data_IF_562962590928
#
_entry.id   IF_562962590928
#
_cell.length_a   1.000
_cell.length_b   1.000
_cell.length_c   1.000
_cell.angle_alpha   90.00
_cell.angle_beta   90.00
_cell.angle_gamma   90.00
#
_symmetry.space_group_name_H-M   'P 1'
#
loop_
_entity.id
_entity.type
_entity.pdbx_description
1 polymer ?
#
# COMPACT_ATOMS: atom_id res chain seq x y z
N UNK A 1 4.45 14.18 10.33
CA UNK A 1 3.86 13.32 9.17
C UNK A 1 5.02 14.02 7.71
N UNK A 2 5.46 12.73 7.00
CA UNK A 2 6.30 12.56 5.94
C UNK A 2 5.53 13.14 4.79
N UNK A 3 5.92 13.92 4.17
CA UNK A 3 5.92 14.65 2.64
C UNK A 3 6.28 14.06 1.44
N UNK A 4 5.93 14.20 0.79
CA UNK A 4 6.80 13.98 -0.76
C UNK A 4 8.08 13.86 -0.64
N UNK A 5 8.92 14.73 -0.22
CA UNK A 5 10.17 15.02 -0.05
C UNK A 5 11.22 14.52 1.00
N UNK A 6 10.35 13.86 1.81
CA UNK A 6 11.25 12.98 3.61
C UNK A 6 10.59 11.65 2.55
N UNK A 7 9.84 11.12 1.98
CA UNK A 7 9.67 9.62 1.34
C UNK A 7 10.09 9.58 -0.18
N UNK A 8 11.05 9.86 -0.26
CA UNK A 8 11.82 9.85 -1.73
C UNK A 8 12.89 9.00 -1.52
N UNK A 9 13.21 8.35 -0.11
CA UNK A 9 14.10 7.49 -0.02
C UNK A 9 14.72 6.07 -1.11
N UNK A 10 13.83 5.79 -2.02
CA UNK A 10 13.92 4.55 -2.74
C UNK A 10 14.08 5.73 -4.05
N UNK A 11 14.35 6.85 -4.54
CA UNK A 11 14.09 6.94 -5.85
C UNK A 11 15.75 7.18 -6.59
N UNK A 12 16.84 7.38 -5.54
CA UNK A 12 17.91 7.32 -6.36
C UNK A 12 18.64 5.42 -6.81
N UNK A 13 18.25 4.58 -6.12
CA UNK A 13 18.50 3.25 -6.73
C UNK A 13 18.13 2.62 -7.87
N UNK A 14 16.62 3.39 -7.68
CA UNK A 14 15.70 2.66 -8.81
C UNK A 14 15.79 3.34 -10.21
N UNK A 15 16.19 4.92 -10.12
CA UNK A 15 16.42 5.81 -11.37
C UNK A 15 17.64 5.59 -11.85
N UNK A 16 18.67 5.04 -10.63
CA UNK A 16 19.97 4.60 -11.35
C UNK A 16 19.81 3.32 -12.40
N UNK A 17 18.63 2.47 -12.41
CA UNK A 17 18.15 1.39 -12.38
C UNK A 17 17.25 1.72 -13.85
N UNK A 18 16.83 3.03 -14.25
CA UNK A 18 16.12 3.05 -15.35
C UNK A 18 14.28 3.27 -15.13
N UNK A 19 14.50 3.34 -13.52
CA UNK A 19 13.11 3.38 -13.21
C UNK A 19 12.56 4.93 -13.49
N UNK A 20 11.26 4.88 -13.47
CA UNK A 20 10.93 6.24 -13.57
C UNK A 20 9.97 5.59 -11.76
N UNK A 21 10.53 7.06 -11.10
CA UNK A 21 9.65 7.25 -9.71
C UNK A 21 8.86 8.12 -9.65
N UNK A 22 7.27 8.08 -9.00
CA UNK A 22 6.55 8.72 -8.90
C UNK A 22 6.59 8.50 -7.15
N UNK A 23 6.79 9.62 -6.72
CA UNK A 23 6.80 9.78 -5.06
C UNK A 23 5.49 10.64 -4.37
N UNK A 24 4.20 10.02 -4.37
CA UNK A 24 2.99 10.65 -3.73
C UNK A 24 2.81 11.60 -2.74
N UNK A 25 2.18 12.34 -2.94
CA UNK A 25 1.65 13.16 -1.80
C UNK A 25 -0.02 12.93 -1.96
N UNK A 26 -0.15 13.37 -0.35
CA UNK A 26 -1.88 13.79 -0.16
C UNK A 26 -2.18 14.38 0.95
N UNK A 27 -3.38 14.43 0.89
CA UNK A 27 -4.04 15.47 1.68
C UNK A 27 -4.37 14.71 3.12
N UNK A 28 -4.27 14.78 4.23
CA UNK A 28 -4.11 14.79 5.67
C UNK A 28 -5.07 14.86 6.82
N UNK A 29 -5.71 13.51 7.27
CA UNK A 29 -7.01 14.20 8.12
C UNK A 29 -6.58 14.94 9.58
N UNK A 30 -7.46 15.31 10.05
CA UNK A 30 -8.90 15.96 9.75
C UNK A 30 -9.22 16.86 8.48
N UNK A 31 -8.01 17.18 7.82
CA UNK A 31 -8.68 17.89 6.40
C UNK A 31 -9.60 17.40 5.68
N UNK A 32 -9.42 16.23 5.38
CA UNK A 32 -9.97 14.93 4.62
C UNK A 32 -10.24 13.89 5.61
N UNK A 33 -11.32 13.06 5.80
CA UNK A 33 -11.88 11.88 5.81
C UNK A 33 -10.91 10.47 5.36
N UNK A 34 -10.79 9.56 5.99
CA UNK A 34 -9.70 8.33 5.57
C UNK A 34 -10.47 7.58 4.20
N UNK A 35 -12.38 8.44 4.25
CA UNK A 35 -12.85 7.84 2.58
C UNK A 35 -12.46 8.51 1.87
N UNK A 36 -12.48 10.02 1.53
CA UNK A 36 -11.73 11.02 1.03
C UNK A 36 -10.67 10.42 0.41
N UNK A 37 -9.77 10.26 1.35
CA UNK A 37 -8.32 9.91 1.26
C UNK A 37 -7.65 9.08 0.57
N UNK A 38 -8.48 7.56 0.86
CA UNK A 38 -9.08 6.80 -0.11
C UNK A 38 -9.39 6.64 -1.52
N UNK A 39 -10.04 7.98 -1.95
CA UNK A 39 -10.65 8.35 -3.23
C UNK A 39 -9.84 9.21 -4.06
N UNK A 40 -8.93 9.90 -3.15
CA UNK A 40 -7.89 10.38 -3.29
C UNK A 40 -6.87 9.73 -4.03
N UNK A 41 -6.58 8.39 -3.60
CA UNK A 41 -5.13 7.68 -3.77
C UNK A 41 -5.95 6.97 -5.31
N UNK A 42 -7.17 6.37 -5.40
CA UNK A 42 -7.93 5.97 -6.70
C UNK A 42 -7.75 7.22 -7.73
N UNK A 43 -7.97 8.04 -7.21
CA UNK A 43 -7.80 9.30 -8.72
C UNK A 43 -6.57 8.88 -9.07
N UNK A 44 -5.17 9.05 -8.31
CA UNK A 44 -3.97 9.53 -8.43
C UNK A 44 -3.24 7.68 -8.79
N UNK A 45 -4.54 7.05 -8.40
CA UNK A 45 -3.73 5.10 -9.49
C UNK A 45 -4.13 5.21 -10.51
N UNK A 46 -5.33 5.93 -11.08
CA UNK A 46 -6.11 5.99 -12.40
C UNK A 46 -5.03 6.67 -13.43
N UNK A 47 -4.57 7.67 -12.94
CA UNK A 47 -3.90 8.99 -13.37
C UNK A 47 -2.23 8.45 -13.63
N UNK A 48 -1.51 7.61 -12.82
CA UNK A 48 -0.50 7.03 -12.93
C UNK A 48 -0.46 5.71 -14.16
N UNK A 49 -1.88 4.91 -14.14
CA UNK A 49 -2.03 3.74 -14.86
C UNK A 49 -2.13 4.83 -16.49
N UNK A 50 -2.74 5.21 -16.67
CA UNK A 50 -2.85 6.08 -18.06
C UNK A 50 -1.91 6.88 -18.44
N UNK A 51 -0.66 7.48 -17.57
CA UNK A 51 0.42 8.12 -18.31
C UNK A 51 1.13 6.69 -18.35
N UNK A 52 1.28 5.20 -17.49
CA UNK A 52 2.07 4.43 -17.87
C UNK A 52 1.48 4.01 -18.93
N UNK A 53 0.33 3.80 -19.97
CA UNK A 53 0.26 3.09 -21.23
C UNK A 53 0.66 4.47 -22.05
N UNK A 54 -0.07 5.70 -21.92
CA UNK A 54 0.48 6.91 -22.64
C UNK A 54 2.11 7.01 -23.24
N UNK A 55 2.91 6.15 -21.88
CA UNK A 55 4.42 6.30 -22.14
C UNK A 55 4.57 4.69 -22.38
N UNK A 56 4.15 4.04 -22.22
CA UNK A 56 4.14 2.44 -22.96
C UNK A 56 5.03 1.88 -22.10
N UNK A 57 4.85 1.97 -20.71
CA UNK A 57 5.53 1.35 -19.71
C UNK A 57 5.60 0.24 -19.60
N UNK A 58 6.38 -0.49 -19.41
CA UNK A 58 6.53 -2.26 -19.03
C UNK A 58 5.41 -2.73 -18.48
N UNK A 59 5.52 -1.94 -17.34
CA UNK A 59 4.87 -2.55 -15.45
C UNK A 59 5.07 -1.54 -14.71
N UNK A 60 3.88 -1.28 -14.01
CA UNK A 60 3.96 -0.68 -12.84
C UNK A 60 4.08 -1.24 -11.52
N UNK A 61 4.50 -0.58 -10.78
CA UNK A 61 4.91 -1.30 -8.87
C UNK A 61 4.57 -0.26 -8.29
N UNK A 62 3.64 -0.63 -7.59
CA UNK A 62 3.29 0.19 -6.01
C UNK A 62 3.66 -0.37 -4.87
N UNK A 63 4.22 0.60 -4.26
CA UNK A 63 5.28 0.29 -2.72
C UNK A 63 4.00 1.31 -1.48
N UNK A 64 3.88 1.33 -0.89
CA UNK A 64 3.42 1.68 0.64
C UNK A 64 3.83 1.79 1.88
N UNK A 65 3.78 2.12 2.74
CA UNK A 65 4.71 2.57 4.35
C UNK A 65 3.40 2.46 4.64
N UNK A 66 3.01 1.54 6.12
CA UNK A 66 2.36 2.00 7.11
C UNK A 66 1.09 2.45 6.63
N UNK A 67 0.43 3.44 7.02
CA UNK A 67 -0.82 4.41 6.14
C UNK A 67 -0.76 4.25 5.05
N UNK A 68 0.41 4.11 4.14
CA UNK A 68 0.61 3.88 2.55
C UNK A 68 0.34 2.67 1.78
N UNK A 69 0.44 1.25 2.89
CA UNK A 69 0.39 0.12 2.75
C UNK A 69 -1.44 0.32 2.81
N UNK A 70 -1.91 0.42 3.94
CA UNK A 70 -3.51 0.65 4.17
C UNK A 70 -4.13 1.56 3.09
N UNK A 71 -3.56 2.55 2.52
CA UNK A 71 -4.20 3.21 1.51
C UNK A 71 -3.95 2.25 -0.34
N UNK A 72 -3.34 1.95 -0.59
CA UNK A 72 -2.99 0.63 -1.62
C UNK A 72 -3.73 -0.66 -1.14
N UNK A 73 -4.01 -0.73 -0.36
CA UNK A 73 -4.52 -2.32 -0.30
C UNK A 73 -6.34 -1.81 -0.27
N UNK A 74 -6.56 -0.52 0.08
CA UNK A 74 -8.03 0.01 0.36
C UNK A 74 -8.37 0.45 -1.09
N UNK A 75 -7.51 0.72 -2.31
CA UNK A 75 -7.28 0.99 -3.39
C UNK A 75 -7.90 0.12 -4.25
N UNK A 76 -7.52 -0.95 -3.77
CA UNK A 76 -7.51 -1.83 -5.28
C UNK A 76 -8.86 -2.82 -4.95
N UNK A 77 -9.78 -2.33 -4.02
CA UNK A 77 -10.88 -2.55 -4.42
C UNK A 77 -12.02 -2.72 -5.80
N UNK A 78 -12.62 -3.86 -6.21
CA UNK A 78 -13.72 -3.77 -7.42
C UNK A 78 -13.79 -2.35 -8.14
N UNK A 79 -14.05 -1.34 -7.38
CA UNK A 79 -14.87 -0.41 -8.17
C UNK A 79 -13.35 0.33 -8.71
N UNK A 80 -12.04 0.14 -7.91
CA UNK A 80 -11.09 0.86 -8.84
C UNK A 80 -10.65 0.37 -9.94
N UNK A 81 -10.85 -1.14 -10.32
CA UNK A 81 -10.15 -2.25 -11.01
C UNK A 81 -11.22 -1.76 -12.26
N UNK A 82 -12.75 -1.62 -12.44
CA UNK A 82 -13.60 -1.36 -12.81
C UNK A 82 -13.28 -0.22 -13.25
N UNK A 83 -13.11 0.85 -13.19
CA UNK A 83 -12.32 2.47 -13.27
C UNK A 83 -11.75 2.12 -14.39
N UNK A 84 -10.40 1.25 -14.02
CA UNK A 84 -9.16 1.99 -14.92
C UNK A 84 -9.06 0.58 -15.57
N UNK A 85 -10.36 -0.31 -16.14
CA UNK A 85 -10.10 -1.51 -17.21
C UNK A 85 -8.95 -2.15 -17.44
N UNK A 86 -8.45 -2.28 -18.62
CA UNK A 86 -7.46 -3.47 -18.97
C UNK A 86 -5.71 -2.80 -18.34
N UNK A 87 -5.79 -1.18 -18.20
CA UNK A 87 -4.95 -0.62 -17.45
C UNK A 87 -4.41 -1.32 -16.12
N UNK A 88 -5.27 -1.87 -15.24
CA UNK A 88 -5.00 -2.92 -14.13
C UNK A 88 -3.88 -3.64 -14.22
N UNK A 89 -3.60 -4.82 -15.59
CA UNK A 89 -2.89 -5.66 -16.10
C UNK A 89 -1.41 -4.66 -15.80
N UNK A 90 -0.98 -3.77 -16.02
CA UNK A 90 0.16 -2.98 -15.89
C UNK A 90 0.85 -3.08 -14.70
N UNK A 91 0.22 -3.45 -13.36
CA UNK A 91 -0.07 -3.18 -12.17
C UNK A 91 1.04 -4.94 -11.83
N UNK A 92 1.56 -5.01 -11.67
CA UNK A 92 2.85 -6.23 -11.37
C UNK A 92 3.26 -6.98 -9.78
N UNK A 93 3.31 -5.34 -9.29
CA UNK A 93 4.08 -5.86 -8.05
C UNK A 93 3.46 -4.96 -6.88
N UNK A 94 2.74 -5.14 -6.36
CA UNK A 94 2.44 -4.11 -4.45
C UNK A 94 2.82 -4.60 -3.65
N UNK A 95 3.98 -3.73 -3.10
CA UNK A 95 4.51 -3.75 -1.62
C UNK A 95 3.83 -3.12 -0.69
N UNK A 96 3.51 -4.17 0.19
CA UNK A 96 3.06 -3.32 1.30
C UNK A 96 3.85 -4.12 2.40
N UNK A 97 4.60 -2.73 2.94
CA UNK A 97 5.24 -2.53 4.75
C UNK A 97 5.40 -1.83 5.23
N UNK A 98 4.74 -2.96 6.43
CA UNK A 98 4.54 -2.77 7.75
C UNK A 98 3.54 -1.87 7.98
N UNK A 99 2.02 -2.75 7.04
CA UNK A 99 0.93 -1.69 7.06
C UNK A 99 -0.10 -2.17 7.88
N UNK A 100 -1.71 -0.91 7.97
CA UNK A 100 -2.29 -1.24 8.60
C UNK A 100 -3.72 -1.64 8.07
N UNK A 101 -4.06 -2.96 8.48
CA UNK A 101 -5.19 -3.69 7.40
C UNK A 101 -6.11 -3.93 8.56
N UNK A 102 -6.46 -3.22 9.68
CA UNK A 102 -7.71 -3.48 10.45
C UNK A 102 -7.96 -2.12 11.08
N UNK A 103 -8.95 -1.54 11.03
CA UNK A 103 -9.50 -0.29 11.65
C UNK A 103 -10.64 -0.70 12.39
N UNK A 104 -11.04 -1.86 12.80
CA UNK A 104 -12.22 -1.96 13.74
C UNK A 104 -11.51 -1.68 15.59
N UNK A 105 -10.57 -1.59 16.06
CA UNK A 105 -9.96 -1.24 17.12
C UNK A 105 -9.07 0.11 16.94
N UNK A 106 -8.80 0.24 16.21
CA UNK A 106 -7.80 1.73 15.66
C UNK A 106 -8.58 3.02 15.69
N UNK A 107 -10.41 2.79 15.13
CA UNK A 107 -11.79 3.77 15.37
C UNK A 107 -11.40 3.76 16.61
N UNK A 108 -11.38 3.07 17.58
CA UNK A 108 -11.09 3.61 19.33
C UNK A 108 -10.09 4.32 20.03
N UNK A 109 -9.08 3.55 19.02
CA UNK A 109 -7.93 3.93 19.71
C UNK A 109 -7.37 5.92 19.94
N UNK A 110 -7.41 6.83 20.92
CA UNK A 110 -7.16 7.95 21.28
C UNK A 110 -6.09 8.32 20.85
N UNK A 111 -4.98 7.63 21.06
CA UNK A 111 -3.82 8.31 20.44
C UNK A 111 -3.39 7.98 19.17
N UNK A 112 -4.23 7.41 18.40
CA UNK A 112 -4.20 7.10 16.63
C UNK A 112 -5.34 7.97 16.06
N UNK A 113 -6.82 7.97 16.33
CA UNK A 113 -8.07 8.54 16.11
C UNK A 113 -8.83 9.43 16.79
N UNK A 114 -7.51 10.26 17.70
CA UNK A 114 -8.38 11.56 18.29
C UNK A 114 -9.40 12.53 17.98
N UNK A 115 -10.07 12.56 18.45
CA UNK A 115 -11.32 13.44 18.08
C UNK A 115 -12.31 12.85 17.19
N UNK A 116 -12.15 11.63 16.34
CA UNK A 116 -12.42 11.00 15.36
C UNK A 116 -11.84 11.45 13.77
N UNK A 117 -10.47 11.71 13.77
CA UNK A 117 -9.33 12.63 13.01
C UNK A 117 -9.83 11.88 11.79
N UNK A 118 -10.05 10.64 11.55
CA UNK A 118 -9.82 9.34 10.36
C UNK A 118 -11.48 9.47 9.84
N UNK A 119 -12.96 10.12 10.89
CA UNK A 119 -14.12 9.84 9.98
C UNK A 119 -14.53 8.99 9.95
N UNK A 120 -14.03 8.29 10.95
CA UNK A 120 -14.84 6.53 11.30
C UNK A 120 -16.25 6.54 11.49
N UNK A 121 -16.75 5.69 11.05
CA UNK A 121 -17.96 5.35 11.88
C UNK A 121 -18.62 4.08 11.14
N UNK A 122 -19.65 3.80 12.12
CA UNK A 122 -20.52 1.79 11.90
C UNK A 122 -20.73 1.72 10.23
N UNK A 123 -20.99 2.60 9.19
CA UNK A 123 -21.43 2.68 8.13
C UNK A 123 -19.82 2.36 7.37
N UNK A 124 -18.86 3.08 7.62
CA UNK A 124 -17.83 3.30 6.62
C UNK A 124 -16.95 2.63 6.88
N UNK A 125 -16.57 1.92 8.31
CA UNK A 125 -15.22 1.73 8.70
C UNK A 125 -14.78 -0.22 8.21
N UNK A 126 -15.97 -0.50 7.58
CA UNK A 126 -15.90 -2.01 7.42
C UNK A 126 -14.86 -1.44 5.45
N UNK A 127 -15.99 -1.07 5.01
CA UNK A 127 -15.55 -0.31 3.44
C UNK A 127 -13.80 0.07 3.09
N UNK A 128 -13.82 0.71 4.44
CA UNK A 128 -12.60 0.87 4.50
C UNK A 128 -11.22 0.09 5.29
N UNK A 129 -11.81 -1.40 5.81
CA UNK A 129 -10.93 -2.28 6.45
C UNK A 129 -10.47 -3.28 5.34
N UNK A 130 -9.12 -3.23 5.19
CA UNK A 130 -8.68 -4.04 3.70
C UNK A 130 -8.83 -5.62 4.15
N UNK A 131 -8.82 -6.02 5.26
CA UNK A 131 -9.17 -7.25 6.10
C UNK A 131 -10.24 -8.18 6.14
N UNK A 132 -11.71 -7.13 5.39
CA UNK A 132 -12.95 -7.16 5.18
C UNK A 132 -13.70 -6.90 3.85
N UNK A 133 -12.12 -6.65 3.39
CA UNK A 133 -12.80 -6.54 1.33
C UNK A 133 -12.94 -7.73 0.81
N UNK A 134 -12.90 -7.62 -0.62
CA UNK A 134 -13.78 -8.94 -1.57
C UNK A 134 -11.94 -8.61 -2.36
N UNK A 135 -11.09 -9.25 -2.60
CA UNK A 135 -9.94 -9.12 -3.85
C UNK A 135 -10.33 -10.28 -4.76
N UNK A 136 -11.34 -11.06 -4.86
CA UNK A 136 -11.54 -12.05 -5.75
C UNK A 136 -11.74 -11.50 -6.94
N UNK A 137 -11.86 -10.11 -7.57
CA UNK A 137 -12.10 -9.41 -8.70
C UNK A 137 -10.06 -9.65 -9.41
N UNK A 138 -9.12 -9.59 -8.23
CA UNK A 138 -7.47 -9.53 -8.99
C UNK A 138 -7.25 -11.28 -9.38
N UNK A 139 -8.14 -12.13 -8.67
CA UNK A 139 -7.84 -13.41 -9.30
C UNK A 139 -7.49 -13.82 -10.85
N UNK A 140 -6.77 -13.97 -11.31
CA UNK A 140 -5.99 -14.42 -13.10
C UNK A 140 -5.22 -13.00 -13.18
N UNK A 141 -5.52 -11.64 -12.54
CA UNK A 141 -4.49 -10.65 -13.14
C UNK A 141 -3.29 -11.24 -12.34
N UNK A 142 -2.21 -10.14 -13.72
CA UNK A 142 -0.90 -10.91 -13.49
C UNK A 142 -0.25 -10.21 -12.03
N UNK A 143 -1.38 -9.63 -11.27
CA UNK A 143 -0.98 -8.82 -9.63
C UNK A 143 0.21 -9.90 -8.89
N UNK A 144 0.93 -9.42 -8.07
CA UNK A 144 1.31 -10.00 -6.98
C UNK A 144 1.45 -8.99 -5.74
N UNK A 145 1.28 -9.11 -4.87
CA UNK A 145 1.40 -8.75 -3.88
C UNK A 145 2.49 -9.52 -2.73
N UNK A 146 2.90 -8.53 -2.39
CA UNK A 146 4.11 -8.60 -1.46
C UNK A 146 4.26 -7.96 0.11
N UNK A 147 3.55 -8.98 1.43
CA UNK A 147 3.57 -8.60 2.25
C UNK A 147 4.50 -8.31 2.98
N UNK A 148 5.15 -7.31 3.57
CA UNK A 148 6.45 -7.16 4.51
C UNK A 148 6.32 -6.49 5.62
N UNK A 149 6.91 -6.90 7.29
CA UNK A 149 6.88 -6.66 8.14
C UNK A 149 8.38 -6.81 8.97
N UNK A 150 8.73 -5.50 10.06
CA UNK A 150 9.40 -5.81 10.40
C UNK A 150 9.81 -6.79 11.81
N UNK A 151 11.17 -7.42 11.85
CA UNK A 151 11.46 -7.66 12.85
C UNK A 151 10.35 -7.24 14.46
N UNK A 152 11.53 -6.08 14.60
CA UNK A 152 10.98 -5.34 15.54
C UNK A 152 9.65 -4.35 15.42
N UNK A 153 8.80 -4.62 14.67
CA UNK A 153 7.60 -4.43 14.96
C UNK A 153 6.68 -4.40 15.89
N UNK A 154 5.40 -3.93 16.21
CA UNK A 154 4.92 -4.79 16.91
C UNK A 154 4.44 -5.98 16.53
N UNK A 155 3.27 -6.78 17.82
CA UNK A 155 2.99 -7.79 17.30
C UNK A 155 1.68 -8.00 16.64
N UNK A 156 0.84 -6.45 16.72
CA UNK A 156 -0.21 -6.02 16.14
C UNK A 156 0.11 -5.98 14.71
N UNK A 157 0.98 -5.34 14.59
CA UNK A 157 1.74 -5.12 12.81
C UNK A 157 2.04 -6.42 12.42
N UNK A 158 2.97 -7.22 12.73
CA UNK A 158 3.06 -9.08 12.74
C UNK A 158 1.76 -9.63 12.13
N UNK A 159 1.20 -9.73 13.00
CA UNK A 159 -0.34 -10.15 13.53
C UNK A 159 -1.13 -9.80 11.66
N UNK A 160 -1.05 -8.25 11.30
CA UNK A 160 -1.90 -7.80 10.69
C UNK A 160 -1.16 -7.86 9.62
N UNK A 161 0.28 -8.23 9.03
CA UNK A 161 0.81 -8.30 8.09
C UNK A 161 0.56 -9.87 7.76
N UNK A 162 0.60 -10.80 8.40
CA UNK A 162 0.33 -12.30 8.26
C UNK A 162 -1.33 -12.53 7.71
N UNK A 163 -2.59 -11.81 8.93
CA UNK A 163 -3.79 -11.86 8.32
C UNK A 163 -4.16 -11.18 6.57
N UNK A 164 -3.39 -9.93 6.28
CA UNK A 164 -3.23 -9.41 4.96
C UNK A 164 -2.90 -10.22 3.93
N UNK A 165 -1.75 -11.37 4.37
CA UNK A 165 -1.42 -12.38 3.22
C UNK A 165 -1.90 -13.54 3.39
N UNK A 166 -2.42 -14.17 4.24
CA UNK A 166 -3.73 -15.18 4.14
C UNK A 166 -4.79 -14.75 3.49
N UNK A 167 -5.47 -13.54 3.91
CA UNK A 167 -6.68 -12.87 3.21
C UNK A 167 -6.55 -12.79 1.85
N UNK A 168 -5.05 -12.30 1.38
CA UNK A 168 -5.15 -12.56 -0.32
C UNK A 168 -5.23 -13.58 -0.96
N UNK A 169 -4.62 -14.63 -0.06
CA UNK A 169 -4.30 -15.73 -0.58
C UNK A 169 -6.07 -16.87 -0.76
N UNK A 170 -6.30 -16.50 0.11
CA UNK A 170 -7.85 -17.17 -0.05
C UNK A 170 -8.63 -16.52 -1.23
N UNK A 171 -8.19 -15.12 -1.46
CA UNK A 171 -8.81 -14.82 -2.81
C UNK A 171 -8.34 -15.19 -3.80
N UNK A 172 -7.05 -16.02 -3.86
CA UNK A 172 -6.22 -16.52 -5.10
C UNK A 172 -5.43 -15.53 -5.75
N UNK A 173 -5.06 -14.18 -4.87
CA UNK A 173 -4.15 -13.48 -5.30
C UNK A 173 -2.55 -13.87 -4.86
N UNK A 174 -2.06 -13.92 -5.84
CA UNK A 174 -0.42 -14.30 -5.57
C UNK A 174 0.14 -13.72 -4.97
N UNK A 175 1.48 -13.76 -4.29
CA UNK A 175 2.15 -12.84 -3.46
C UNK A 175 3.38 -13.68 -2.40
N UNK A 176 3.51 -13.16 -1.67
CA UNK A 176 4.60 -13.80 -0.48
C UNK A 176 4.51 -12.59 0.58
N UNK A 177 4.51 -12.94 1.99
CA UNK A 177 4.98 -12.64 3.30
C UNK A 177 6.56 -12.82 3.95
N UNK A 178 7.18 -11.29 3.93
CA UNK A 178 8.13 -11.11 4.29
C UNK A 178 8.44 -11.07 5.56
N UNK A 179 8.79 -11.52 6.90
CA UNK A 179 9.81 -11.09 8.60
C UNK A 179 10.82 -10.80 8.34
N UNK A 180 11.29 -9.35 8.19
CA UNK A 180 12.67 -8.71 8.00
C UNK A 180 13.26 -8.67 9.53
N UNK A 181 14.43 -9.41 9.44
CA UNK A 181 15.21 -9.49 10.45
C UNK A 181 16.07 -8.09 11.04
N UNK A 182 16.31 -7.63 12.36
CA UNK A 182 17.16 -6.85 12.56
C UNK A 182 16.25 -5.25 11.82
N UNK A 183 15.05 -5.18 11.81
CA UNK A 183 14.34 -4.11 11.03
C UNK A 183 13.39 -3.53 12.54
N UNK A 184 13.39 -2.26 12.04
CA UNK A 184 12.03 -1.47 12.93
C UNK A 184 11.23 -1.18 11.80
N UNK A 185 9.98 -0.74 12.40
CA UNK A 185 8.75 0.40 11.75
C UNK A 185 9.72 1.30 10.77
N UNK A 186 10.37 1.94 10.90
CA UNK A 186 10.78 2.99 10.78
C UNK A 186 11.91 2.60 9.43
N UNK A 187 13.41 1.95 9.93
CA UNK A 187 14.66 1.71 9.08
C UNK A 187 14.42 0.75 7.95
N UNK A 188 13.04 -0.19 7.83
CA UNK A 188 12.52 -1.11 6.40
C UNK A 188 12.25 -0.09 5.63
N UNK A 189 11.49 1.19 5.79
CA UNK A 189 11.64 1.71 4.24
C UNK A 189 12.78 2.61 3.91
N UNK A 190 13.86 3.31 5.08
CA UNK A 190 14.92 4.23 4.73
C UNK A 190 15.55 3.17 4.33
N UNK A 191 15.81 1.95 4.31
CA UNK A 191 16.86 0.83 3.33
C UNK A 191 16.47 0.84 2.25
N UNK A 192 15.32 1.51 1.89
CA UNK A 192 14.91 1.25 0.35
C UNK A 192 15.82 2.36 -0.86
N UNK A 193 16.63 3.11 0.48
CA UNK A 193 18.01 3.61 -0.50
C UNK A 193 19.44 2.72 -0.70
N UNK A 194 19.27 1.73 -0.14
CA UNK A 194 20.59 1.03 -0.57
C UNK A 194 19.76 0.00 -1.89
N UNK A 195 20.59 -0.22 -2.51
CA UNK A 195 20.59 -1.15 -3.59
C UNK A 195 20.82 -2.59 -3.16
N UNK A 196 21.36 -2.98 -2.27
CA UNK A 196 20.92 -4.40 -2.13
C UNK A 196 20.44 -4.65 -1.07
N UNK A 197 19.73 -3.94 -0.51
CA UNK A 197 18.37 -4.29 0.44
C UNK A 197 17.22 -5.06 -0.10
N UNK A 198 16.77 -5.86 0.62
CA UNK A 198 15.93 -7.02 0.28
C UNK A 198 14.71 -6.25 -0.44
N UNK A 199 13.76 -5.15 0.13
CA UNK A 199 12.93 -4.93 -0.52
C UNK A 199 13.25 -4.42 -2.26
N UNK A 200 14.58 -3.31 -1.87
CA UNK A 200 15.18 -2.55 -3.28
C UNK A 200 15.15 -3.49 -4.55
N UNK A 201 16.30 -4.95 -4.06
CA UNK A 201 16.08 -5.86 -4.95
C UNK A 201 15.66 -6.31 -5.62
N UNK A 202 13.81 -6.52 -4.93
CA UNK A 202 12.39 -7.32 -5.07
C UNK A 202 12.48 -6.33 -6.31
N UNK A 203 12.62 -4.99 -5.93
CA UNK A 203 12.06 -4.00 -6.99
C UNK A 203 12.57 -3.89 -8.43
N UNK A 204 13.86 -3.90 -8.64
CA UNK A 204 14.58 -3.76 -9.73
C UNK A 204 14.59 -4.94 -10.33
#
# INVERSE_FOLDING_TARGET
>A
MLSKKESAYCAKPLVERGFRVIILDYELCPKVTLAELVSQIKCAGEYILNYAEENRVRHVSIAGHSAGAHLIAAMLDRQFVATVGDEIRLVKHVYLISGVFKLDELRHTQSVNAKNLLGLNDANVRGLTPLEMDYGHLRGLPVQVHVSVAENDSGVFKQMAKDMHEHLERFGVQGSLHVLPELDHFDIVEKLAEKDYFITKAIL
#
